data_IF_249698142368
#
_entry.id   IF_249698142368
#
_cell.length_a   1.000
_cell.length_b   1.000
_cell.length_c   1.000
_cell.angle_alpha   90.00
_cell.angle_beta   90.00
_cell.angle_gamma   90.00
#
_symmetry.space_group_name_H-M   'P 1'
#
loop_
_entity.id
_entity.type
_entity.pdbx_description
1 polymer ?
#
# COMPACT_ATOMS: atom_id res chain seq x y z
N UNK A 1 -12.09 -27.47 -19.18
CA UNK A 1 -10.74 -26.16 -19.32
C UNK A 1 -11.56 -25.21 -19.23
N UNK A 2 -12.39 -24.89 -19.60
CA UNK A 2 -12.61 -23.51 -19.74
C UNK A 2 -12.58 -22.73 -17.70
N UNK A 3 -12.86 -23.20 -16.71
CA UNK A 3 -13.25 -22.53 -14.78
C UNK A 3 -11.78 -22.46 -14.77
N UNK A 4 -10.49 -23.32 -14.93
CA UNK A 4 -9.64 -23.85 -14.57
C UNK A 4 -8.65 -22.20 -14.49
N UNK A 5 -9.09 -20.92 -15.23
CA UNK A 5 -8.52 -19.51 -15.86
C UNK A 5 -9.54 -18.72 -14.88
N UNK A 6 -10.51 -18.95 -14.36
CA UNK A 6 -11.26 -18.01 -13.50
C UNK A 6 -10.72 -18.79 -12.29
N UNK A 7 -10.72 -19.64 -11.81
CA UNK A 7 -10.05 -20.23 -10.29
C UNK A 7 -8.76 -20.17 -10.37
N UNK A 8 -7.45 -19.73 -10.99
CA UNK A 8 -6.37 -19.03 -10.69
C UNK A 8 -6.43 -17.85 -11.01
N UNK A 9 -7.45 -17.00 -11.48
CA UNK A 9 -7.68 -15.37 -11.28
C UNK A 9 -8.70 -14.79 -10.10
N UNK A 10 -9.27 -15.69 -9.22
CA UNK A 10 -9.72 -15.62 -8.39
C UNK A 10 -8.96 -16.04 -6.96
N UNK A 11 -8.21 -17.22 -7.09
CA UNK A 11 -6.47 -16.96 -6.19
C UNK A 11 -6.03 -15.83 -6.42
N UNK A 12 -5.73 -15.49 -7.35
CA UNK A 12 -4.47 -14.33 -7.60
C UNK A 12 -5.65 -13.14 -6.92
N UNK A 13 -6.31 -12.94 -6.86
CA UNK A 13 -7.22 -11.76 -6.60
C UNK A 13 -7.17 -11.77 -4.83
N UNK A 14 -7.66 -13.03 -4.36
CA UNK A 14 -7.63 -13.27 -3.09
C UNK A 14 -6.13 -13.05 -2.05
N UNK A 15 -5.13 -13.52 -3.12
CA UNK A 15 -3.45 -13.53 -2.59
C UNK A 15 -3.47 -12.06 -2.49
N UNK A 16 -3.76 -10.94 -3.01
CA UNK A 16 -3.33 -9.93 -3.69
C UNK A 16 -3.98 -8.64 -2.53
N UNK A 17 -5.44 -9.02 -2.14
CA UNK A 17 -5.42 -8.62 -1.62
C UNK A 17 -5.15 -8.78 0.47
N UNK A 18 -4.74 -10.27 0.67
CA UNK A 18 -4.75 -10.11 2.19
C UNK A 18 -3.31 -9.07 2.77
N UNK A 19 -2.29 -8.96 1.43
CA UNK A 19 -1.16 -8.17 1.17
C UNK A 19 -1.25 -6.91 1.89
N UNK A 20 -2.62 -6.25 1.85
CA UNK A 20 -2.82 -4.71 2.00
C UNK A 20 -3.27 -4.49 3.62
N UNK A 21 -3.79 -5.01 3.95
CA UNK A 21 -4.65 -4.66 5.20
C UNK A 21 -4.36 -4.84 6.59
N UNK A 22 -3.02 -5.39 6.50
CA UNK A 22 -2.56 -5.53 8.11
C UNK A 22 -1.35 -5.32 8.50
N UNK A 23 -1.02 -3.78 7.36
CA UNK A 23 -0.19 -2.95 8.28
C UNK A 23 0.11 -2.40 9.22
N UNK A 24 0.33 -1.99 10.91
CA UNK A 24 0.31 -1.01 11.25
C UNK A 24 1.66 0.15 11.03
N UNK A 25 0.71 0.89 11.26
CA UNK A 25 1.21 2.65 11.24
C UNK A 25 1.49 3.39 12.55
N UNK A 26 2.57 4.08 12.52
CA UNK A 26 2.98 5.34 13.51
C UNK A 26 2.07 6.69 13.35
N UNK A 27 0.85 6.76 14.31
CA UNK A 27 0.99 8.26 13.37
C UNK A 27 1.38 9.68 14.64
N UNK A 28 1.68 10.78 14.34
CA UNK A 28 1.81 11.49 15.29
C UNK A 28 1.23 13.10 14.57
N UNK A 29 0.87 13.38 15.94
CA UNK A 29 0.29 14.68 15.69
C UNK A 29 0.86 15.66 16.53
N UNK A 30 1.01 16.31 15.60
CA UNK A 30 1.63 17.78 16.48
C UNK A 30 1.10 18.29 17.18
N UNK A 31 1.19 18.43 18.68
CA UNK A 31 -0.11 19.37 19.94
C UNK A 31 -0.05 21.46 18.78
N UNK A 32 -1.24 21.73 19.33
CA UNK A 32 -1.61 22.77 18.77
C UNK A 32 -1.69 23.06 17.46
N UNK A 33 -1.77 21.77 16.47
CA UNK A 33 -2.10 21.90 15.07
C UNK A 33 -2.13 20.90 14.49
N UNK A 34 -3.19 21.01 13.58
CA UNK A 34 -3.67 19.74 12.78
C UNK A 34 -2.70 19.19 11.66
N UNK A 35 -1.45 19.34 12.40
CA UNK A 35 -0.54 18.30 11.53
C UNK A 35 -0.50 16.84 11.96
N UNK A 36 -0.83 15.80 10.59
CA UNK A 36 -0.49 14.55 11.01
C UNK A 36 0.47 13.72 9.72
N UNK A 37 1.32 13.26 10.13
CA UNK A 37 2.10 12.21 10.14
C UNK A 37 1.97 10.96 10.25
N UNK A 38 2.50 10.21 9.35
CA UNK A 38 2.79 8.83 8.97
C UNK A 38 3.74 7.94 9.17
N UNK A 39 4.24 7.33 9.81
CA UNK A 39 5.98 6.47 9.82
C UNK A 39 4.98 4.92 9.11
N UNK A 40 5.34 4.12 8.33
CA UNK A 40 5.14 3.15 8.19
C UNK A 40 6.53 2.21 8.68
N UNK A 41 6.30 0.69 8.96
CA UNK A 41 6.84 0.10 8.95
C UNK A 41 8.02 -0.27 7.66
N UNK A 42 9.37 -0.03 8.41
CA UNK A 42 11.02 0.32 6.92
C UNK A 42 11.13 1.56 7.13
N UNK A 43 10.21 2.54 7.37
CA UNK A 43 10.56 3.97 7.13
C UNK A 43 12.01 4.03 8.02
N UNK A 44 12.76 5.15 7.74
CA UNK A 44 13.62 5.71 9.16
C UNK A 44 12.72 6.56 9.54
N UNK A 45 13.11 7.25 10.77
CA UNK A 45 12.93 7.63 11.97
C UNK A 45 13.81 8.19 12.94
N UNK A 46 13.94 9.82 13.06
CA UNK A 46 14.49 10.04 13.54
C UNK A 46 14.23 10.71 14.83
N UNK A 47 14.88 10.35 16.04
CA UNK A 47 14.46 10.92 17.21
C UNK A 47 15.23 11.34 18.47
N UNK A 48 15.23 12.09 19.18
CA UNK A 48 15.64 11.98 20.64
C UNK A 48 15.47 11.60 22.12
N UNK A 49 16.30 11.12 22.57
CA UNK A 49 15.62 10.46 24.36
C UNK A 49 16.10 11.18 25.09
N UNK A 50 15.41 11.15 26.12
CA UNK A 50 15.10 11.84 27.13
C UNK A 50 16.19 11.68 28.04
N UNK A 51 17.16 12.78 28.34
CA UNK A 51 18.47 12.45 28.91
C UNK A 51 19.83 12.68 27.59
N UNK A 52 19.81 12.37 26.54
CA UNK A 52 20.26 12.24 25.65
C UNK A 52 20.42 13.83 24.96
N UNK A 53 21.53 13.98 24.25
CA UNK A 53 21.87 16.08 23.77
C UNK A 53 21.64 15.40 22.11
N UNK A 54 22.27 14.28 21.58
CA UNK A 54 21.73 13.70 20.17
C UNK A 54 20.78 13.50 19.70
N UNK A 55 20.61 13.62 18.13
CA UNK A 55 19.32 13.10 17.44
C UNK A 55 19.86 11.85 16.76
N UNK A 56 19.43 10.55 17.23
CA UNK A 56 19.64 8.81 16.62
C UNK A 56 18.20 8.77 15.29
N UNK A 57 19.11 8.38 14.02
CA UNK A 57 17.97 7.89 13.07
C UNK A 57 18.31 6.10 13.25
N UNK A 58 17.13 5.56 13.03
CA UNK A 58 17.09 4.01 13.01
C UNK A 58 16.19 3.79 11.82
N UNK A 59 15.49 2.91 11.79
CA UNK A 59 14.98 1.97 10.69
C UNK A 59 13.56 1.09 11.80
N UNK A 60 12.81 1.49 11.65
CA UNK A 60 11.31 1.44 12.36
C UNK A 60 10.91 -0.54 11.89
N UNK A 61 11.23 -0.99 12.35
CA UNK A 61 11.05 -2.59 12.27
C UNK A 61 9.39 -3.04 12.38
N UNK A 62 8.52 -2.72 13.70
CA UNK A 62 7.46 -2.59 14.77
C UNK A 62 7.19 -1.56 15.55
N UNK A 63 5.70 -1.59 15.71
CA UNK A 63 5.20 -0.45 16.28
C UNK A 63 4.09 -1.14 17.76
N UNK A 64 4.34 -1.29 18.83
CA UNK A 64 3.61 -1.94 19.42
C UNK A 64 2.80 -0.50 20.54
N UNK A 65 1.99 -0.36 20.94
CA UNK A 65 0.63 0.12 22.17
C UNK A 65 1.72 1.23 22.62
N UNK A 66 2.90 1.40 23.60
CA UNK A 66 3.43 2.18 24.13
C UNK A 66 5.03 2.27 23.47
N UNK A 67 5.84 1.57 22.41
CA UNK A 67 6.44 1.38 21.84
C UNK A 67 7.10 1.24 20.47
N UNK A 68 7.82 1.82 20.01
CA UNK A 68 8.52 1.37 18.61
C UNK A 68 9.79 0.49 18.67
N UNK A 69 9.82 -0.10 17.72
CA UNK A 69 10.77 -1.28 17.49
C UNK A 69 12.05 -0.77 16.71
N UNK A 70 13.01 -0.45 16.93
CA UNK A 70 13.56 0.07 15.82
C UNK A 70 14.81 -1.51 15.18
N UNK A 71 16.00 -1.38 14.21
CA UNK A 71 16.64 -1.96 13.90
C UNK A 71 17.50 -2.60 15.49
N UNK A 72 18.12 -1.74 16.12
CA UNK A 72 18.82 -1.93 17.03
C UNK A 72 18.40 -2.03 18.73
N UNK A 73 17.17 -1.36 18.78
CA UNK A 73 16.65 -1.69 20.49
C UNK A 73 15.04 -1.20 20.33
N UNK A 74 14.51 -1.42 21.36
CA UNK A 74 12.94 -0.88 21.81
C UNK A 74 12.75 0.02 22.52
N UNK A 75 11.87 1.07 21.86
CA UNK A 75 11.93 2.59 22.23
C UNK A 75 10.66 2.75 22.89
N UNK A 76 10.31 2.55 24.16
CA UNK A 76 9.12 3.93 24.95
C UNK A 76 9.33 4.88 24.50
N UNK A 77 7.67 5.09 24.40
CA UNK A 77 7.64 6.81 23.38
C UNK A 77 7.50 7.77 24.85
N UNK A 78 6.91 7.40 26.03
CA UNK A 78 7.65 8.23 27.14
C UNK A 78 9.31 8.49 27.13
N UNK A 79 9.74 7.77 26.30
CA UNK A 79 11.76 8.31 26.61
C UNK A 79 12.13 9.30 25.46
N UNK A 80 11.06 9.18 24.66
CA UNK A 80 11.03 9.99 22.92
C UNK A 80 11.33 11.84 23.89
N UNK A 81 12.18 12.39 23.73
CA UNK A 81 11.69 13.69 23.69
C UNK A 81 11.46 14.30 22.62
N UNK A 82 11.90 14.41 21.56
CA UNK A 82 11.21 14.84 20.24
C UNK A 82 11.20 14.25 19.35
N UNK A 83 10.67 13.99 18.07
CA UNK A 83 11.03 13.31 17.08
C UNK A 83 11.44 14.40 15.86
N UNK A 84 12.13 14.47 15.20
CA UNK A 84 12.56 15.20 14.40
C UNK A 84 11.47 15.00 12.58
N UNK A 85 10.43 15.45 12.03
CA UNK A 85 9.69 15.42 10.92
C UNK A 85 10.70 15.92 10.29
N UNK A 86 11.61 15.40 9.68
CA UNK A 86 12.20 16.37 8.20
C UNK A 86 11.24 16.71 6.98
N UNK A 87 12.06 16.93 5.73
CA UNK A 87 11.29 17.27 4.90
C UNK A 87 9.89 15.68 4.43
N UNK A 88 9.30 15.26 5.47
CA UNK A 88 8.65 14.04 4.90
C UNK A 88 6.98 14.98 4.69
N UNK A 89 6.57 14.86 3.71
CA UNK A 89 5.19 15.21 3.11
C UNK A 89 4.43 14.84 3.93
N UNK A 90 3.16 15.80 4.10
CA UNK A 90 1.70 15.15 4.49
C UNK A 90 1.11 14.17 4.11
N UNK A 91 0.66 13.08 4.01
CA UNK A 91 0.00 12.06 3.73
C UNK A 91 -0.38 12.74 2.33
N UNK A 92 0.35 11.97 1.51
CA UNK A 92 0.10 12.72 -0.52
C UNK A 92 -0.87 12.17 -0.89
N UNK A 93 -1.20 12.58 -2.05
CA UNK A 93 -2.24 11.76 -2.38
C UNK A 93 -1.36 10.62 -3.60
N UNK A 94 -0.41 10.61 -3.52
CA UNK A 94 0.61 9.50 -3.89
C UNK A 94 0.17 8.17 -2.79
N UNK A 95 0.33 8.55 -1.69
CA UNK A 95 0.43 7.18 -1.11
C UNK A 95 -0.80 6.28 -0.83
N UNK A 96 -2.17 7.16 -1.45
CA UNK A 96 -3.16 6.57 -1.37
C UNK A 96 -3.85 6.19 -3.26
N UNK A 97 -2.86 6.74 -4.01
CA UNK A 97 -3.07 6.70 -5.74
C UNK A 97 -1.86 5.11 -5.70
N UNK A 98 -1.53 4.75 -5.03
CA UNK A 98 -0.99 2.82 -5.06
C UNK A 98 -1.68 2.43 -5.08
N UNK A 99 -2.80 1.82 -3.78
CA UNK A 99 -3.87 0.97 -3.67
C UNK A 99 -4.56 1.24 -4.42
N UNK A 100 -5.01 2.24 -5.30
CA UNK A 100 -6.19 2.47 -6.22
C UNK A 100 -5.65 2.05 -7.79
N UNK A 101 -3.96 2.33 -7.98
CA UNK A 101 -3.77 2.33 -9.05
C UNK A 101 -3.79 0.46 -9.21
N UNK A 102 -3.64 0.07 -8.09
CA UNK A 102 -3.51 -1.83 -8.12
C UNK A 102 -4.70 -2.27 -8.62
N UNK A 103 -6.23 -1.79 -7.81
CA UNK A 103 -7.12 -2.28 -7.69
C UNK A 103 -8.13 -2.10 -9.25
N UNK A 104 -7.34 -0.69 -9.70
CA UNK A 104 -7.95 -0.23 -11.03
C UNK A 104 -6.86 -1.50 -12.35
N UNK A 105 -6.31 -1.61 -12.15
CA UNK A 105 -5.35 -2.74 -12.83
C UNK A 105 -5.98 -3.80 -12.71
N UNK A 106 -6.23 -4.53 -11.09
CA UNK A 106 -7.47 -5.81 -11.35
C UNK A 106 -8.08 -6.26 -11.87
N UNK A 107 -9.04 -4.93 -11.90
CA UNK A 107 -10.92 -4.28 -12.09
C UNK A 107 -10.75 -4.46 -13.95
N UNK A 108 -9.38 -4.12 -14.15
CA UNK A 108 -9.16 -4.11 -15.92
C UNK A 108 -9.03 -5.37 -16.63
N UNK A 109 -8.15 -6.27 -16.01
CA UNK A 109 -7.85 -7.58 -16.36
C UNK A 109 -9.04 -8.48 -15.78
N UNK A 110 -10.02 -8.39 -15.23
CA UNK A 110 -11.39 -8.83 -15.07
C UNK A 110 -12.28 -8.95 -16.12
N UNK A 111 -12.15 -7.63 -16.51
CA UNK A 111 -13.12 -7.16 -17.28
C UNK A 111 -12.47 -7.24 -18.80
N UNK A 112 -11.39 -7.78 -19.59
CA UNK A 112 -10.95 -8.46 -20.44
C UNK A 112 -11.16 -9.82 -20.11
N UNK A 113 -11.02 -10.29 -19.31
CA UNK A 113 -11.04 -11.78 -19.30
C UNK A 113 -12.84 -12.02 -19.36
N UNK A 114 -13.44 -11.22 -18.86
CA UNK A 114 -15.11 -11.77 -19.33
C UNK A 114 -15.47 -11.03 -20.69
N UNK A 115 -14.77 -10.00 -21.08
CA UNK A 115 -15.23 -9.74 -22.75
C UNK A 115 -14.35 -11.10 -23.67
N UNK A 116 -13.12 -11.30 -23.66
CA UNK A 116 -13.21 -12.70 -23.84
C UNK A 116 -13.64 -14.00 -23.74
N UNK A 117 -14.06 -13.96 -22.63
CA UNK A 117 -14.72 -15.21 -21.98
C UNK A 117 -16.31 -15.58 -22.44
N UNK A 118 -16.85 -14.28 -22.78
CA UNK A 118 -18.31 -13.88 -22.99
C UNK A 118 -18.60 -13.50 -24.44
N UNK A 119 -17.78 -12.50 -25.30
CA UNK A 119 -17.55 -11.59 -26.18
C UNK A 119 -17.16 -13.00 -27.25
N UNK A 120 -16.18 -13.87 -27.02
CA UNK A 120 -15.60 -14.78 -27.95
C UNK A 120 -16.59 -16.24 -28.32
N UNK A 121 -17.43 -16.29 -27.80
CA UNK A 121 -18.71 -17.25 -28.17
C UNK A 121 -19.50 -17.06 -29.37
N UNK A 122 -19.26 -15.44 -29.66
CA UNK A 122 -20.39 -14.80 -30.52
C UNK A 122 -19.87 -15.18 -31.64
N UNK A 123 -19.77 -16.28 -32.99
CA UNK A 123 -19.14 -16.67 -33.95
C UNK A 123 -18.76 -15.68 -34.88
N UNK A 124 -17.76 -15.72 -35.20
CA UNK A 124 -16.85 -14.86 -36.61
C UNK A 124 -17.57 -15.47 -38.18
N UNK A 125 -18.90 -15.03 -37.95
CA UNK A 125 -19.09 -15.20 -39.65
C UNK A 125 -18.30 -14.29 -40.64
N UNK A 126 -17.86 -15.02 -41.66
CA UNK A 126 -17.35 -14.04 -42.46
C UNK A 126 -18.45 -13.74 -43.08
N UNK A 127 -19.26 -12.72 -43.50
CA UNK A 127 -19.96 -11.54 -44.58
C UNK A 127 -19.64 -11.43 -45.46
N UNK A 128 -19.32 -12.50 -46.46
CA UNK A 128 -19.24 -12.66 -47.92
C UNK A 128 -19.86 -10.70 -48.65
N UNK A 129 -19.47 -9.87 -47.95
CA UNK A 129 -20.12 -8.74 -48.34
C UNK A 129 -20.09 -7.65 -47.58
N UNK A 130 -18.96 -7.15 -47.87
CA UNK A 130 -18.73 -5.78 -49.28
C UNK A 130 -17.20 -6.08 -48.86
N UNK A 131 -16.45 -6.26 -50.22
CA UNK A 131 -15.21 -5.72 -50.90
C UNK A 131 -15.43 -3.80 -50.97
N UNK A 132 -14.79 -3.34 -50.66
CA UNK A 132 -14.72 -1.93 -51.49
C UNK A 132 -12.46 -1.82 -51.39
N UNK A 133 -12.52 -1.54 -52.85
CA UNK A 133 -11.19 -1.14 -53.49
C UNK A 133 -10.58 0.38 -52.74
#
# INVERSE_FOLDING_TARGET
>A
MKYKKYIILSLLFSLATTFSFGQSFLVLEKMGTKKRFVYHIGQQINYQLIGHKSMEQSLLTAILDSAFVTRNDTILFKSVKKIHIGNKRELSILSTAGPILISAGVIILAIDIINRGLVQDGGYTWDSSIGVA
#
